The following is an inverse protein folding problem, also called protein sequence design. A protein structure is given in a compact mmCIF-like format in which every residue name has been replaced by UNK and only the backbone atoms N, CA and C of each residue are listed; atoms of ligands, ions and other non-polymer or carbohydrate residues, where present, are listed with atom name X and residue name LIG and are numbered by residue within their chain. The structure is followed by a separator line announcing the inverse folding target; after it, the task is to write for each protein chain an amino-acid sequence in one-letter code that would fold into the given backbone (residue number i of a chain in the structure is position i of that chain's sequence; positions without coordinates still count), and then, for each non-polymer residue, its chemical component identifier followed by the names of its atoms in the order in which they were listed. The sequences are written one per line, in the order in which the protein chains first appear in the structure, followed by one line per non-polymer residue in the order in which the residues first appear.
data_IF_563087062189
#
_entry.id   IF_563087062189
#
_cell.length_a   1.000
_cell.length_b   1.000
_cell.length_c   1.000
_cell.angle_alpha   90.00
_cell.angle_beta   90.00
_cell.angle_gamma   90.00
#
_symmetry.space_group_name_H-M   'P 1'
#
loop_
_entity.id
_entity.type
_entity.pdbx_description
1 polymer ?
#
# COMPACT_ATOMS: atom_id res chain seq x y z
N UNK A 1 -2.58 -4.66 22.61
CA UNK A 1 -3.53 -3.99 21.31
C UNK A 1 -2.08 -3.13 20.30
N UNK A 2 -1.53 -3.84 20.07
CA UNK A 2 -0.34 -3.49 18.99
C UNK A 2 -0.60 -2.85 17.53
N UNK A 3 -1.24 -3.75 16.89
CA UNK A 3 -1.76 -2.55 15.47
C UNK A 3 -2.01 -1.68 15.81
N UNK A 4 -2.76 -1.08 16.84
CA UNK A 4 -3.71 -0.04 17.02
C UNK A 4 -2.33 1.25 17.19
N UNK A 5 -1.50 0.96 17.98
CA UNK A 5 0.14 1.69 18.29
C UNK A 5 0.81 1.79 17.04
N UNK A 6 0.75 0.83 16.24
CA UNK A 6 1.57 0.82 14.93
C UNK A 6 0.92 1.60 13.98
N UNK A 7 -0.36 1.90 13.70
CA UNK A 7 -1.09 2.58 12.61
C UNK A 7 -1.04 4.42 13.12
N UNK A 8 -1.44 4.38 14.69
CA UNK A 8 -0.64 5.93 14.96
C UNK A 8 0.52 6.49 14.52
N UNK A 9 1.46 5.56 15.22
CA UNK A 9 2.85 6.10 14.84
C UNK A 9 2.83 6.28 12.92
N UNK A 10 2.38 5.25 12.49
CA UNK A 10 2.86 5.26 11.03
C UNK A 10 1.97 5.84 10.20
N UNK A 11 0.82 6.60 10.64
CA UNK A 11 -0.11 7.24 9.97
C UNK A 11 0.66 8.29 8.97
N UNK A 12 1.25 9.84 10.09
CA UNK A 12 2.00 10.30 9.29
C UNK A 12 2.72 10.50 8.48
N UNK A 13 3.72 9.37 8.32
CA UNK A 13 4.63 8.54 7.47
C UNK A 13 4.31 8.38 5.97
N UNK A 14 3.30 7.23 6.15
CA UNK A 14 2.62 6.85 5.24
C UNK A 14 1.66 7.91 4.71
N UNK A 15 1.49 8.79 5.23
CA UNK A 15 0.28 9.83 4.43
C UNK A 15 1.19 10.93 3.20
N UNK A 16 2.76 11.24 4.26
CA UNK A 16 3.60 12.53 3.09
C UNK A 16 4.23 11.60 2.64
N UNK A 17 4.53 10.09 2.87
CA UNK A 17 5.35 9.10 1.86
C UNK A 17 4.10 8.60 0.60
N UNK A 18 2.95 8.51 0.36
CA UNK A 18 2.10 8.74 -0.41
C UNK A 18 1.65 9.62 -1.37
N UNK A 19 1.79 11.20 -0.69
CA UNK A 19 1.51 12.62 -0.99
C UNK A 19 2.71 12.76 -1.94
N UNK A 20 3.80 12.32 -1.57
CA UNK A 20 5.58 12.89 -1.85
C UNK A 20 5.54 12.32 -2.65
N UNK A 21 5.26 10.75 -3.05
CA UNK A 21 6.07 9.39 -3.75
C UNK A 21 6.16 10.25 -5.03
N UNK A 22 5.07 10.53 -5.74
CA UNK A 22 4.43 10.18 -7.15
C UNK A 22 5.13 11.60 -7.84
N UNK A 23 4.43 12.62 -6.78
CA UNK A 23 5.31 14.39 -6.96
C UNK A 23 7.10 14.39 -7.85
N UNK A 24 7.68 13.19 -6.61
CA UNK A 24 9.28 13.21 -6.58
C UNK A 24 9.71 12.27 -7.80
N UNK A 25 8.49 11.43 -7.53
CA UNK A 25 8.89 10.10 -9.08
C UNK A 25 8.86 11.42 -10.45
N UNK A 26 7.70 11.80 -10.65
CA UNK A 26 7.43 12.57 -11.98
C UNK A 26 8.60 13.52 -12.03
N UNK A 27 8.76 14.28 -10.89
CA UNK A 27 9.61 15.47 -10.95
C UNK A 27 11.10 15.17 -10.96
N UNK A 28 11.33 14.04 -10.44
CA UNK A 28 12.89 13.30 -11.04
C UNK A 28 13.13 12.57 -12.31
N UNK A 29 11.87 11.92 -12.55
CA UNK A 29 12.26 11.43 -14.61
C UNK A 29 11.97 12.89 -14.98
N UNK A 30 11.10 13.90 -14.74
CA UNK A 30 11.74 14.76 -15.99
C UNK A 30 12.73 15.48 -15.89
N UNK A 31 13.39 15.88 -15.08
CA UNK A 31 15.20 16.54 -15.15
C UNK A 31 15.78 14.88 -15.35
N UNK A 32 15.58 13.81 -14.90
CA UNK A 32 16.51 12.68 -15.56
C UNK A 32 16.50 12.25 -16.79
N UNK A 33 15.63 12.96 -17.71
CA UNK A 33 15.48 13.23 -18.91
C UNK A 33 16.14 14.20 -19.71
N UNK A 34 16.28 15.52 -19.14
CA UNK A 34 16.90 16.30 -19.55
C UNK A 34 18.68 16.55 -18.97
N UNK A 35 18.93 15.21 -18.68
CA UNK A 35 20.22 15.10 -18.44
C UNK A 35 20.84 15.58 -16.87
N UNK A 36 19.82 15.88 -16.07
CA UNK A 36 20.21 16.36 -14.83
C UNK A 36 20.41 15.39 -13.67
N UNK A 37 22.10 15.52 -13.55
CA UNK A 37 22.00 14.57 -11.87
C UNK A 37 21.02 14.46 -11.41
N UNK A 38 20.68 15.70 -10.25
CA UNK A 38 19.49 16.00 -9.52
C UNK A 38 18.52 14.83 -9.93
N UNK A 39 17.61 15.44 -10.67
CA UNK A 39 16.70 14.20 -10.96
C UNK A 39 16.97 12.64 -11.29
N UNK A 40 18.00 12.32 -11.39
CA UNK A 40 17.93 11.05 -11.08
C UNK A 40 17.81 10.42 -9.40
N UNK A 41 18.43 11.63 -8.58
CA UNK A 41 18.63 11.65 -6.87
C UNK A 41 17.02 12.02 -6.56
N UNK A 42 16.43 12.81 -7.44
CA UNK A 42 15.16 12.53 -7.04
C UNK A 42 14.17 11.44 -7.30
N UNK A 43 14.21 10.98 -7.99
CA UNK A 43 13.43 9.55 -9.43
C UNK A 43 13.86 8.58 -7.96
N UNK A 44 14.87 8.17 -7.39
CA UNK A 44 14.99 7.11 -6.80
C UNK A 44 14.90 7.34 -4.88
N UNK A 45 14.92 8.86 -4.72
CA UNK A 45 14.02 9.23 -3.67
C UNK A 45 12.78 9.03 -3.91
N UNK A 46 11.89 8.84 -4.72
CA UNK A 46 10.44 9.04 -4.77
C UNK A 46 9.75 7.50 -4.54
N UNK A 47 10.85 6.65 -5.35
CA UNK A 47 10.92 5.49 -5.06
C UNK A 47 11.01 5.22 -3.87
N UNK A 48 12.20 5.68 -3.46
CA UNK A 48 12.46 4.97 -1.72
C UNK A 48 11.06 5.00 -1.19
N UNK A 49 10.59 6.29 -0.94
CA UNK A 49 9.16 6.98 -0.23
C UNK A 49 8.11 5.51 -0.72
N UNK A 50 7.77 5.56 -1.89
CA UNK A 50 6.87 4.56 -2.29
C UNK A 50 7.37 3.21 -1.65
N UNK A 51 8.69 2.55 -1.52
CA UNK A 51 8.93 1.45 -0.74
C UNK A 51 8.49 1.47 0.56
N UNK A 52 8.53 2.36 1.25
CA UNK A 52 7.79 2.82 2.61
C UNK A 52 7.07 2.47 2.69
N UNK A 53 5.64 3.01 1.71
CA UNK A 53 4.08 2.90 1.67
C UNK A 53 3.40 1.94 1.03
N UNK A 54 4.66 0.68 0.50
CA UNK A 54 4.07 -0.81 0.42
C UNK A 54 4.55 -1.16 1.59
N UNK A 55 5.73 -1.10 1.95
CA UNK A 55 5.55 -1.80 3.26
C UNK A 55 5.19 -1.63 4.17
N UNK A 56 4.34 -0.31 4.64
CA UNK A 56 3.48 0.21 5.19
C UNK A 56 1.74 -0.89 4.99
N UNK A 57 1.45 -1.03 3.71
CA UNK A 57 0.31 -1.36 3.16
C UNK A 57 0.43 -3.17 3.53
N UNK A 58 1.82 -3.70 3.45
CA UNK A 58 1.96 -5.10 3.81
C UNK A 58 2.11 -5.45 5.35
N UNK A 59 2.63 -4.28 5.89
CA UNK A 59 2.63 -5.00 7.74
C UNK A 59 1.50 -4.29 8.06
N UNK A 60 0.03 -3.90 7.64
CA UNK A 60 -1.01 -3.39 7.66
C UNK A 60 -2.28 -4.46 7.65
N UNK A 61 -1.81 -4.83 6.72
CA UNK A 61 -2.41 -6.25 5.74
C UNK A 61 -2.85 -7.45 6.70
N UNK A 62 -2.49 -8.12 7.79
CA UNK A 62 -2.82 -8.76 9.22
C UNK A 62 -4.02 -8.30 9.77
N UNK A 63 -3.63 -7.01 10.17
CA UNK A 63 -4.69 -6.03 10.64
C UNK A 63 -6.17 -5.93 10.26
N UNK A 64 -6.68 -6.29 8.73
CA UNK A 64 -7.45 -6.14 8.18
C UNK A 64 -8.25 -7.37 8.39
N UNK A 65 -7.39 -8.72 8.04
CA UNK A 65 -8.04 -9.75 8.15
C UNK A 65 -8.49 -10.22 9.53
N UNK A 66 -7.77 -9.76 10.72
CA UNK A 66 -8.38 -9.94 11.99
C UNK A 66 -9.60 -8.93 12.44
N UNK A 67 -9.71 -7.80 11.72
CA UNK A 67 -10.81 -7.04 11.87
C UNK A 67 -12.00 -8.11 11.25
N UNK A 68 -11.95 -8.78 10.16
CA UNK A 68 -13.05 -9.42 9.44
C UNK A 68 -13.11 -10.58 10.58
N UNK A 69 -12.27 -11.23 10.74
CA UNK A 69 -12.64 -12.20 11.68
C UNK A 69 -13.28 -11.71 13.55
N UNK A 70 -13.07 -10.77 13.46
CA UNK A 70 -13.83 -10.09 14.75
C UNK A 70 -15.01 -9.75 14.42
N UNK A 71 -15.31 -8.85 13.83
CA UNK A 71 -16.83 -8.76 12.86
C UNK A 71 -17.64 -9.88 12.77
N UNK A 72 -17.05 -10.85 11.88
CA UNK A 72 -17.99 -12.44 12.54
C UNK A 72 -18.51 -12.94 13.40
N UNK A 73 -17.86 -12.49 14.23
CA UNK A 73 -18.08 -12.61 15.91
C UNK A 73 -19.03 -11.83 16.66
N UNK A 74 -18.83 -10.65 16.29
CA UNK A 74 -19.80 -10.11 16.99
C UNK A 74 -20.85 -9.58 16.36
N UNK A 75 -20.99 -10.04 14.82
CA UNK A 75 -22.36 -10.32 14.35
C UNK A 75 -23.09 -11.37 15.00
N UNK A 76 -22.54 -12.53 15.35
CA UNK A 76 -23.09 -13.91 15.62
C UNK A 76 -23.49 -13.62 17.52
N UNK A 77 -22.99 -12.60 17.64
CA UNK A 77 -23.50 -12.22 18.91
C UNK A 77 -24.55 -11.44 19.29
N UNK A 78 -25.43 -10.41 18.27
CA UNK A 78 -26.31 -9.31 17.96
C UNK A 78 -26.88 -9.44 17.55
N UNK A 79 -27.60 -10.77 16.98
CA UNK A 79 -28.97 -11.45 16.78
C UNK A 79 -29.04 -10.75 15.53
N UNK A 80 -28.57 -10.35 15.00
CA UNK A 80 -28.69 -9.36 13.65
C UNK A 80 -28.76 -10.10 12.64
N UNK A 81 -28.40 -11.40 12.45
CA UNK A 81 -27.72 -12.00 11.30
C UNK A 81 -28.33 -14.16 11.85
N UNK A 82 -29.06 -14.34 11.20
CA UNK A 82 -29.59 -15.52 11.13
C UNK A 82 -28.48 -16.97 10.97
N UNK A 83 -28.47 -17.88 11.78
CA UNK A 83 -27.61 -18.48 11.42
C UNK A 83 -27.01 -19.78 10.13
N UNK A 84 -28.25 -19.38 9.32
CA UNK A 84 -28.40 -19.38 7.26
C UNK A 84 -27.51 -18.44 6.76
N UNK A 85 -27.76 -17.18 7.05
CA UNK A 85 -27.08 -16.12 6.40
C UNK A 85 -25.96 -15.70 7.08
N UNK A 86 -24.98 -16.43 8.58
CA UNK A 86 -23.81 -16.23 8.76
C UNK A 86 -22.72 -16.78 7.30
N UNK A 87 -23.21 -17.98 7.05
CA UNK A 87 -22.10 -18.44 5.59
C UNK A 87 -22.18 -17.16 4.62
N UNK A 88 -23.03 -16.57 4.51
CA UNK A 88 -22.83 -15.30 3.23
C UNK A 88 -22.13 -14.36 3.66
N UNK A 89 -22.88 -14.10 4.99
CA UNK A 89 -21.65 -13.05 5.92
C UNK A 89 -20.09 -12.91 5.68
N UNK A 90 -20.04 -14.14 6.18
CA UNK A 90 -18.35 -14.55 6.15
C UNK A 90 -17.79 -14.81 4.58
N UNK A 91 -18.48 -15.19 3.85
CA UNK A 91 -18.28 -14.99 2.49
C UNK A 91 -18.24 -13.43 2.09
N UNK A 92 -19.17 -12.59 1.99
CA UNK A 92 -18.94 -10.96 2.08
C UNK A 92 -17.77 -10.47 2.71
N UNK A 93 -17.20 -10.60 4.19
CA UNK A 93 -16.24 -10.22 4.63
C UNK A 93 -15.06 -10.91 4.28
N UNK A 94 -14.62 -12.24 3.95
CA UNK A 94 -13.71 -12.43 3.44
C UNK A 94 -13.02 -11.77 2.07
N UNK A 95 -14.69 -11.09 1.06
CA UNK A 95 -14.25 -10.41 0.20
C UNK A 95 -13.61 -9.34 0.06
N UNK A 96 -14.49 -8.95 1.15
CA UNK A 96 -13.98 -7.39 1.42
C UNK A 96 -12.43 -7.20 2.07
N UNK A 97 -12.41 -8.23 2.81
CA UNK A 97 -10.56 -8.61 2.98
C UNK A 97 -9.46 -8.44 1.86
N UNK A 98 -10.63 -9.32 0.99
CA UNK A 98 -9.29 -9.37 -0.10
C UNK A 98 -9.38 -8.30 -1.01
N UNK A 99 -10.22 -7.10 -1.07
CA UNK A 99 -9.87 -6.16 -1.50
C UNK A 99 -8.31 -5.48 -1.10
N UNK A 100 -7.66 -5.26 -0.05
CA UNK A 100 -6.90 -5.11 0.68
C UNK A 100 -5.80 -6.06 -0.04
N UNK A 101 -5.90 -6.89 -0.03
CA UNK A 101 -4.72 -7.89 -0.65
C UNK A 101 -4.21 -7.36 -2.16
N UNK A 102 -5.89 -7.40 -2.82
CA UNK A 102 -5.59 -6.42 -4.46
C UNK A 102 -4.71 -5.22 -4.30
N UNK A 103 -4.64 -4.66 -3.59
CA UNK A 103 -4.14 -3.08 -3.44
C UNK A 103 -2.88 -3.13 -2.61
N UNK A 104 -2.17 -3.99 -1.98
CA UNK A 104 -1.00 -4.45 -1.44
C UNK A 104 -0.53 -5.24 -3.04
N UNK A 105 -1.06 -6.41 -3.61
CA UNK A 105 -0.32 -6.51 -5.31
C UNK A 105 -0.48 -5.56 -6.23
N UNK A 106 -1.19 -4.54 -6.27
CA UNK A 106 -0.74 -3.33 -7.11
C UNK A 106 -0.19 -2.53 -6.81
N UNK A 107 0.06 -2.47 -5.61
CA UNK A 107 1.03 -1.51 -5.14
C UNK A 107 2.53 -2.29 -4.83
N UNK A 108 2.97 -3.22 -5.55
CA UNK A 108 3.72 -4.06 -6.01
C UNK A 108 4.60 -4.18 -6.87
N UNK A 109 3.07 -4.49 -7.90
CA UNK A 109 3.18 -4.15 -9.42
C UNK A 109 4.04 -2.43 -9.44
N UNK A 110 3.07 -1.91 -9.54
CA UNK A 110 3.31 -0.39 -9.55
C UNK A 110 4.76 0.01 -8.98
N UNK A 111 5.27 -0.46 -8.05
CA UNK A 111 6.63 -0.79 -7.60
C UNK A 111 7.78 -1.19 -8.34
N UNK A 112 7.36 -2.28 -8.61
CA UNK A 112 8.62 -2.86 -10.24
C UNK A 112 8.02 -2.00 -11.12
N UNK A 113 6.94 -1.56 -11.65
CA UNK A 113 6.69 -1.00 -12.71
C UNK A 113 7.71 0.87 -12.46
N UNK A 114 8.08 1.34 -11.45
CA UNK A 114 8.66 2.56 -11.40
C UNK A 114 10.14 1.97 -11.33
N UNK A 115 10.77 1.18 -11.01
CA UNK A 115 11.67 0.19 -11.07
C UNK A 115 12.25 0.19 -12.10
N UNK A 116 11.42 -0.48 -13.03
CA UNK A 116 12.35 -0.41 -14.57
C UNK A 116 12.41 0.75 -15.24
N UNK A 117 11.26 1.73 -14.63
CA UNK A 117 11.20 2.68 -15.64
C UNK A 117 12.56 3.37 -15.16
N UNK A 118 13.27 3.63 -13.84
CA UNK A 118 14.02 4.11 -13.49
C UNK A 118 15.12 3.64 -13.82
N UNK A 119 15.45 2.06 -14.28
CA UNK A 119 16.74 1.81 -14.88
C UNK A 119 16.71 1.61 -16.36
N UNK A 120 15.96 1.87 -16.55
CA UNK A 120 15.52 2.26 -18.26
C UNK A 120 16.18 3.92 -18.78
N UNK A 121 15.80 4.51 -17.41
CA UNK A 121 16.23 6.22 -17.59
C UNK A 121 17.63 6.58 -17.73
N UNK A 122 18.24 5.66 -16.40
CA UNK A 122 19.63 5.64 -16.14
C UNK A 122 20.26 4.94 -17.11
N UNK A 123 19.92 4.30 -17.79
CA UNK A 123 20.86 3.14 -18.51
C UNK A 123 21.34 4.33 -19.47
N UNK A 124 20.22 5.40 -20.10
CA UNK A 124 20.38 5.92 -21.10
C UNK A 124 21.78 7.06 -21.01
N UNK A 125 22.06 7.46 -19.84
CA UNK A 125 23.57 7.94 -19.63
C UNK A 125 24.45 7.31 -19.92
N UNK A 126 24.62 6.21 -19.80
CA UNK A 126 26.42 5.21 -20.02
C UNK A 126 26.35 5.57 -21.67
#
# INVERSE_FOLDING_TARGET
YAPLVLRSAVVPVASIGSQLAFPLFFIGLLFAYMGSQLGITLLYAGIALFVGVVLFTLVTLPVEFDASRRAIRALSQTGLVTQEELGAVKEVLFAAALTYVAAAAMAIVQLLRLLLIASAVSGRRR
#
